data_IF_658055609859
#
_entry.id   IF_658055609859
#
_cell.length_a   1.000
_cell.length_b   1.000
_cell.length_c   1.000
_cell.angle_alpha   90.00
_cell.angle_beta   90.00
_cell.angle_gamma   90.00
#
_symmetry.space_group_name_H-M   'P 1'
#
loop_
_entity.id
_entity.type
_entity.pdbx_description
1 polymer ?
#
# COMPACT_ATOMS: atom_id res chain seq x y z
N UNK A 1 -22.63 -9.47 -9.39
CA UNK A 1 -23.97 -9.54 -9.34
C UNK A 1 -24.51 -7.85 -8.81
N UNK A 2 -23.71 -7.48 -7.26
CA UNK A 2 -24.09 -6.16 -6.77
C UNK A 2 -22.74 -5.47 -7.49
N UNK A 3 -21.74 -5.49 -7.95
CA UNK A 3 -20.66 -4.78 -8.40
C UNK A 3 -20.59 -4.34 -10.07
N UNK A 4 -21.28 -5.40 -10.71
CA UNK A 4 -21.82 -5.45 -11.63
C UNK A 4 -22.91 -4.74 -12.12
N UNK A 5 -24.33 -4.26 -11.31
CA UNK A 5 -24.89 -3.62 -11.05
C UNK A 5 -24.70 -2.16 -11.62
N UNK A 6 -23.90 -2.03 -10.13
CA UNK A 6 -23.55 -0.33 -10.44
C UNK A 6 -22.45 0.26 -11.30
N UNK A 7 -21.67 -0.95 -11.47
CA UNK A 7 -20.47 -0.83 -12.83
C UNK A 7 -21.70 -0.04 -14.41
N UNK A 8 -22.88 -0.77 -14.01
CA UNK A 8 -23.45 -0.86 -14.94
C UNK A 8 -24.42 0.81 -15.35
N UNK A 9 -24.86 1.21 -14.13
CA UNK A 9 -25.13 2.75 -13.85
C UNK A 9 -24.64 3.47 -14.10
N UNK A 10 -23.25 3.30 -13.32
CA UNK A 10 -22.43 4.44 -13.86
C UNK A 10 -21.64 4.49 -15.34
N UNK A 11 -21.89 3.74 -16.33
CA UNK A 11 -21.13 3.75 -17.40
C UNK A 11 -22.85 4.48 -18.47
N UNK A 12 -23.72 4.21 -17.51
CA UNK A 12 -24.91 4.93 -18.40
C UNK A 12 -24.80 6.51 -18.17
N UNK A 13 -23.77 6.96 -16.96
CA UNK A 13 -24.35 8.14 -16.76
C UNK A 13 -23.13 9.16 -17.13
N UNK A 14 -22.03 8.31 -17.45
CA UNK A 14 -20.62 8.61 -18.06
C UNK A 14 -20.57 9.20 -19.72
N UNK A 15 -20.03 10.21 -19.81
CA UNK A 15 -19.91 10.42 -21.42
C UNK A 15 -18.45 9.90 -22.22
N UNK A 16 -17.77 9.24 -21.22
CA UNK A 16 -16.69 8.53 -21.98
C UNK A 16 -16.79 7.30 -21.98
N UNK A 17 -16.41 6.61 -22.78
CA UNK A 17 -16.16 5.40 -23.31
C UNK A 17 -14.69 4.50 -22.06
N UNK A 18 -15.59 4.45 -20.98
CA UNK A 18 -14.72 3.45 -20.34
C UNK A 18 -14.98 1.76 -20.13
N UNK A 19 -14.35 1.26 -20.44
CA UNK A 19 -15.18 -0.17 -20.43
C UNK A 19 -15.94 -0.53 -19.12
N UNK A 20 -16.64 -1.25 -19.18
CA UNK A 20 -17.66 -2.09 -17.72
C UNK A 20 -16.65 -1.97 -16.73
N UNK A 21 -15.97 -3.54 -17.23
CA UNK A 21 -15.14 -4.04 -16.78
C UNK A 21 -14.01 -3.36 -15.99
N UNK A 22 -12.86 -2.19 -16.50
CA UNK A 22 -12.30 -1.48 -15.70
C UNK A 22 -12.79 -0.43 -14.94
N UNK A 23 -14.22 -0.56 -14.94
CA UNK A 23 -14.66 0.76 -13.65
C UNK A 23 -14.92 -0.36 -12.66
N UNK A 24 -15.41 -1.29 -12.94
CA UNK A 24 -15.45 -2.97 -12.04
C UNK A 24 -14.51 -2.83 -11.00
N UNK A 25 -13.24 -3.05 -11.98
CA UNK A 25 -12.31 -3.59 -11.56
C UNK A 25 -11.63 -2.26 -10.39
N UNK A 26 -11.80 -0.89 -10.93
CA UNK A 26 -11.41 0.25 -10.06
C UNK A 26 -12.29 0.42 -8.87
N UNK A 27 -14.19 -0.21 -9.01
CA UNK A 27 -14.46 -0.32 -7.96
C UNK A 27 -14.00 -0.98 -6.89
N UNK A 28 -13.98 -1.81 -7.54
CA UNK A 28 -13.70 -3.31 -6.30
C UNK A 28 -12.21 -2.98 -5.51
N UNK A 29 -10.95 -2.43 -6.07
CA UNK A 29 -9.72 -2.11 -5.81
C UNK A 29 -9.85 -0.84 -4.74
N UNK A 30 -10.54 0.08 -4.83
CA UNK A 30 -11.51 1.00 -4.10
C UNK A 30 -11.89 1.08 -2.57
N UNK A 31 -13.22 -0.42 -3.21
CA UNK A 31 -14.09 -0.74 -1.88
C UNK A 31 -13.25 -1.88 -1.02
N UNK A 32 -13.29 -2.99 -1.62
CA UNK A 32 -12.87 -4.46 -1.45
C UNK A 32 -11.56 -4.56 -1.46
N UNK A 33 -10.53 -4.20 -1.89
CA UNK A 33 -9.01 -4.55 -1.83
C UNK A 33 -8.84 -4.11 -0.49
N UNK A 34 -7.62 -4.60 0.00
CA UNK A 34 -6.63 -3.62 0.56
C UNK A 34 -5.91 -2.82 -0.20
N UNK A 35 -5.14 -1.73 0.35
CA UNK A 35 -4.13 -0.60 -0.49
C UNK A 35 -2.51 -0.52 0.47
N UNK A 36 -1.67 -0.16 -0.17
CA UNK A 36 -0.73 0.03 0.45
C UNK A 36 -0.19 1.50 -0.25
N UNK A 37 0.37 2.37 0.66
CA UNK A 37 0.47 3.85 0.24
C UNK A 37 2.08 3.96 0.79
N UNK A 38 2.71 4.43 0.20
CA UNK A 38 4.10 4.52 0.56
C UNK A 38 4.05 6.78 0.24
N UNK A 39 4.37 7.16 1.23
CA UNK A 39 3.96 8.62 1.51
C UNK A 39 4.74 9.13 0.86
N UNK A 40 6.53 8.87 1.75
CA UNK A 40 7.30 9.75 1.34
C UNK A 40 8.87 9.43 2.04
N UNK A 41 9.71 8.74 1.07
CA UNK A 41 10.73 8.87 1.55
C UNK A 41 12.03 9.81 1.85
N UNK A 42 12.41 9.79 3.08
CA UNK A 42 13.36 10.77 3.24
C UNK A 42 14.84 9.92 3.40
N UNK A 43 15.70 10.79 2.89
CA UNK A 43 17.17 10.27 3.21
C UNK A 43 17.63 11.48 3.87
N UNK A 44 19.40 11.01 4.04
CA UNK A 44 20.07 12.10 4.67
C UNK A 44 20.91 12.64 3.66
N UNK A 45 21.23 13.68 3.67
CA UNK A 45 21.84 14.87 2.82
C UNK A 45 21.37 15.86 1.75
N UNK A 46 21.84 16.94 1.12
CA UNK A 46 21.65 17.30 0.27
C UNK A 46 20.98 16.22 -0.66
N UNK A 47 19.71 16.77 -1.32
CA UNK A 47 19.26 15.98 -3.09
C UNK A 47 20.64 15.48 -3.60
N UNK A 48 20.52 14.65 -3.98
CA UNK A 48 21.81 13.85 -4.49
C UNK A 48 23.14 13.68 -3.71
N UNK A 49 23.29 13.35 -2.62
CA UNK A 49 24.80 13.28 -1.91
C UNK A 49 24.77 11.64 -2.49
N UNK A 50 25.95 11.22 -3.20
CA UNK A 50 25.84 9.74 -3.59
C UNK A 50 25.79 9.20 -2.70
N UNK A 51 25.91 8.46 -1.72
CA UNK A 51 25.28 7.58 -0.82
C UNK A 51 24.75 8.19 0.70
N UNK A 52 23.65 7.99 1.03
CA UNK A 52 23.15 8.47 2.15
C UNK A 52 23.39 7.12 3.25
N UNK A 53 23.72 8.18 4.30
CA UNK A 53 24.04 7.14 5.85
C UNK A 53 22.75 6.49 6.80
N UNK A 54 21.07 7.27 6.27
CA UNK A 54 20.32 6.83 6.56
C UNK A 54 18.90 7.23 6.01
N UNK A 55 17.86 6.13 5.82
CA UNK A 55 16.72 6.31 5.11
C UNK A 55 15.34 6.37 5.65
N UNK A 56 14.30 7.03 5.91
CA UNK A 56 12.85 6.39 6.42
C UNK A 56 12.27 6.46 5.13
N UNK A 57 11.02 5.67 5.82
CA UNK A 57 9.43 6.23 5.15
C UNK A 57 8.97 6.11 6.07
N UNK A 58 7.57 6.53 5.73
CA UNK A 58 5.84 6.63 5.91
C UNK A 58 5.02 5.85 5.13
N UNK A 59 4.35 4.62 6.04
CA UNK A 59 3.77 3.84 4.77
C UNK A 59 2.71 3.47 5.62
N UNK A 60 1.22 3.56 5.05
CA UNK A 60 -0.10 3.24 5.59
C UNK A 60 -0.58 2.05 4.11
N UNK A 61 -1.30 1.21 5.50
CA UNK A 61 -1.92 0.00 4.58
C UNK A 61 -3.38 0.56 5.28
N UNK A 62 -4.14 0.18 4.31
CA UNK A 62 -5.70 -0.12 4.31
C UNK A 62 -5.96 -1.67 4.83
N UNK A 63 -6.47 -1.85 5.66
CA UNK A 63 -7.31 -3.28 6.18
C UNK A 63 -8.47 -3.17 5.69
N UNK A 64 -9.04 -4.87 5.24
CA UNK A 64 -10.33 -4.35 4.50
C UNK A 64 -11.16 -6.00 5.74
N UNK A 65 -12.21 -6.30 5.81
CA UNK A 65 -13.06 -6.95 6.65
C UNK A 65 -12.38 -8.51 6.74
N UNK A 66 -12.35 -8.92 8.18
CA UNK A 66 -11.32 -10.53 8.22
C UNK A 66 -9.92 -10.03 8.45
N UNK A 67 -9.28 -9.36 8.25
CA UNK A 67 -8.08 -8.85 8.83
C UNK A 67 -7.93 -8.26 9.94
N UNK A 68 -7.23 -8.53 10.92
CA UNK A 68 -7.34 -8.34 12.51
C UNK A 68 -6.08 -7.40 12.57
N UNK A 69 -5.61 -6.51 12.95
CA UNK A 69 -5.01 -4.97 12.77
C UNK A 69 -3.37 -5.58 13.04
N UNK A 70 -3.31 -6.61 14.43
CA UNK A 70 -2.09 -7.43 15.21
C UNK A 70 -1.46 -8.87 14.22
N UNK A 71 -2.47 -8.98 13.52
CA UNK A 71 -1.72 -10.10 12.40
C UNK A 71 -1.14 -10.00 11.34
N UNK A 72 -1.91 -8.30 11.09
CA UNK A 72 -1.29 -7.59 9.66
C UNK A 72 -0.36 -6.99 10.15
N UNK A 73 0.19 -6.38 10.86
CA UNK A 73 1.33 -5.73 11.82
C UNK A 73 2.56 -6.73 12.29
N UNK A 74 2.40 -7.93 12.30
CA UNK A 74 3.23 -8.91 12.74
C UNK A 74 3.80 -9.06 11.47
N UNK A 75 3.13 -9.82 10.57
CA UNK A 75 3.08 -10.53 9.28
C UNK A 75 4.10 -9.02 8.62
N UNK A 76 3.18 -7.76 8.48
CA UNK A 76 4.33 -7.01 7.77
C UNK A 76 6.03 -6.52 8.49
N UNK A 77 6.14 -6.71 9.95
CA UNK A 77 6.96 -6.82 10.27
C UNK A 77 7.75 -7.64 10.04
N UNK A 78 7.43 -9.09 9.76
CA UNK A 78 8.20 -10.34 9.70
C UNK A 78 8.84 -10.23 8.11
N UNK A 79 8.01 -9.61 7.06
CA UNK A 79 8.28 -9.51 5.98
C UNK A 79 9.28 -8.53 5.74
N UNK A 80 9.63 -7.47 6.44
CA UNK A 80 9.77 -6.41 6.18
C UNK A 80 11.50 -6.56 6.75
N UNK A 81 11.42 -7.22 8.13
CA UNK A 81 13.04 -7.73 8.80
C UNK A 81 13.41 -8.75 7.55
N UNK A 82 12.87 -10.20 6.81
CA UNK A 82 13.08 -11.07 6.38
C UNK A 82 13.83 -10.23 5.18
N UNK A 83 13.39 -9.76 4.33
CA UNK A 83 13.70 -8.95 3.30
C UNK A 83 14.86 -8.05 3.50
N UNK A 84 15.02 -6.99 4.48
CA UNK A 84 15.86 -6.10 4.63
C UNK A 84 17.05 -7.60 5.23
N UNK A 85 16.85 -8.38 6.21
CA UNK A 85 18.26 -9.43 6.18
C UNK A 85 18.75 -10.10 5.25
N UNK A 86 18.03 -10.08 3.91
CA UNK A 86 18.29 -10.64 2.76
C UNK A 86 19.42 -9.83 2.01
N UNK A 87 19.61 -8.59 2.46
CA UNK A 87 20.57 -7.78 1.46
C UNK A 87 21.71 -7.85 2.32
N UNK A 88 22.04 -8.43 3.73
CA UNK A 88 23.66 -8.87 4.47
C UNK A 88 24.25 -7.51 4.37
N UNK A 89 23.36 -6.59 4.63
CA UNK A 89 23.79 -4.95 4.96
C UNK A 89 24.39 -5.29 6.68
N UNK A 90 25.03 -3.76 7.14
CA UNK A 90 25.08 -3.41 8.55
C UNK A 90 24.54 -2.33 8.80
N UNK A 91 23.53 -2.26 7.92
CA UNK A 91 22.54 -1.14 7.99
C UNK A 91 21.67 -1.44 9.08
N UNK A 92 20.62 -1.02 9.72
CA UNK A 92 20.12 -1.36 11.04
C UNK A 92 18.62 -1.01 10.63
N UNK A 93 17.16 -1.84 10.60
CA UNK A 93 16.47 -1.46 10.03
C UNK A 93 15.72 -1.65 11.16
N UNK A 94 14.33 -0.14 11.84
CA UNK A 94 13.59 -0.04 13.01
C UNK A 94 12.38 -0.21 12.12
N UNK A 95 11.28 -0.29 12.71
CA UNK A 95 9.73 -0.48 12.44
C UNK A 95 9.27 -0.21 13.47
N UNK A 96 8.17 1.01 13.18
CA UNK A 96 6.85 1.66 14.51
C UNK A 96 6.29 1.50 13.69
N UNK A 97 5.48 1.09 14.28
CA UNK A 97 3.32 1.09 14.01
C UNK A 97 2.75 1.93 14.71
N UNK A 98 2.28 2.85 14.08
CA UNK A 98 1.54 3.68 15.20
C UNK A 98 0.26 3.22 15.63
N UNK A 99 -0.81 2.44 15.10
CA UNK A 99 -1.74 1.55 15.39
C UNK A 99 -1.49 0.00 15.52
N UNK A 100 -1.82 0.05 16.93
CA UNK A 100 -2.04 -1.78 17.87
C UNK A 100 -3.05 -1.46 18.67
#
# INVERSE_FOLDING_TARGET
ARYDDIASIMVHHQSQAVSEEKLKQSLMARWREPNLTIHRYKVSGPDGSLVSSHASSHISLRLVPGQEVEDVSKAMSWFLRREFGLLESQNRLSINIDNK
#
